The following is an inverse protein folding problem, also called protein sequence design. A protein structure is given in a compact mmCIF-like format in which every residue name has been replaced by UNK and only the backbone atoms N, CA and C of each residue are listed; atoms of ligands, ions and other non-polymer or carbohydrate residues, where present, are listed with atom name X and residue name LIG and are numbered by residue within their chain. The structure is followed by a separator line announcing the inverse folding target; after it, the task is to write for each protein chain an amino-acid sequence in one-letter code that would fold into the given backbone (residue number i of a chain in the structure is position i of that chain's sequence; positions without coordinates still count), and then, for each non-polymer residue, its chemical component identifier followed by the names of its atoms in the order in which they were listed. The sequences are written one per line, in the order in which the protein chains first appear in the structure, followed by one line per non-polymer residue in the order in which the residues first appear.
data_IF_554553823646
#
_entry.id   IF_554553823646
#
_cell.length_a   1.000
_cell.length_b   1.000
_cell.length_c   1.000
_cell.angle_alpha   90.00
_cell.angle_beta   90.00
_cell.angle_gamma   90.00
#
_symmetry.space_group_name_H-M   'P 1'
#
loop_
_entity.id
_entity.type
_entity.pdbx_description
1 polymer ?
#
# COMPACT_ATOMS: atom_id res chain seq x y z
N UNK A 1 -41.67 61.36 -15.11
CA UNK A 1 -41.19 61.84 -16.23
C UNK A 1 -40.54 60.38 -15.69
N UNK A 2 -40.90 59.56 -16.81
CA UNK A 2 -40.88 59.83 -18.55
C UNK A 2 -39.62 59.35 -19.47
N UNK A 3 -39.61 57.98 -19.87
CA UNK A 3 -39.82 57.77 -21.26
C UNK A 3 -39.03 58.58 -22.13
N UNK A 4 -38.57 58.06 -23.14
CA UNK A 4 -38.69 56.75 -23.75
C UNK A 4 -37.39 55.92 -24.09
N UNK A 5 -36.84 55.49 -25.08
CA UNK A 5 -37.41 55.26 -26.66
C UNK A 5 -36.81 54.02 -26.92
N UNK A 6 -38.43 53.09 -27.71
CA UNK A 6 -37.55 52.02 -29.02
C UNK A 6 -38.84 52.58 -30.15
N UNK A 7 -38.29 51.91 -31.01
CA UNK A 7 -37.60 50.71 -31.63
C UNK A 7 -36.50 51.04 -33.14
N UNK A 8 -36.37 49.60 -33.73
CA UNK A 8 -36.88 49.50 -35.14
C UNK A 8 -36.65 48.52 -35.32
N UNK A 9 -37.94 47.92 -36.54
CA UNK A 9 -37.42 46.18 -37.08
C UNK A 9 -37.48 45.98 -38.57
N UNK A 10 -37.10 45.13 -39.61
CA UNK A 10 -37.58 45.01 -40.42
C UNK A 10 -37.15 43.64 -40.99
N UNK A 11 -38.08 42.99 -41.43
CA UNK A 11 -38.05 41.15 -42.94
C UNK A 11 -39.23 41.67 -43.58
N UNK A 12 -39.29 40.55 -44.50
CA UNK A 12 -38.18 40.69 -45.81
C UNK A 12 -38.76 41.25 -46.91
N UNK A 13 -38.66 41.10 -48.51
CA UNK A 13 -39.89 40.12 -49.33
C UNK A 13 -39.04 38.73 -50.11
N UNK A 14 -39.88 38.50 -50.67
CA UNK A 14 -40.26 37.24 -51.18
C UNK A 14 -40.59 36.89 -52.73
N UNK A 15 -40.72 35.63 -53.03
CA UNK A 15 -40.45 35.30 -54.14
C UNK A 15 -39.98 35.60 -55.70
N UNK A 16 -39.43 35.01 -56.59
CA UNK A 16 -40.53 33.74 -57.61
C UNK A 16 -39.45 32.39 -58.19
N UNK A 17 -40.27 31.56 -58.21
CA UNK A 17 -41.11 31.00 -59.70
C UNK A 17 -40.39 31.30 -61.07
N UNK A 18 -40.22 30.74 -62.35
CA UNK A 18 -40.33 29.07 -62.03
C UNK A 18 -40.22 28.71 -63.46
N UNK A 19 -39.49 27.72 -64.33
CA UNK A 19 -39.87 27.06 -65.38
C UNK A 19 -38.81 25.43 -65.37
N UNK A 20 -38.70 24.23 -66.07
CA UNK A 20 -40.28 24.30 -67.09
C UNK A 20 -39.81 23.83 -68.16
N UNK A 21 -39.20 22.22 -68.25
CA UNK A 21 -39.03 21.55 -69.31
C UNK A 21 -39.32 19.91 -68.93
N UNK A 22 -39.52 19.20 -69.95
CA UNK A 22 -39.95 17.29 -69.50
C UNK A 22 -40.27 16.95 -70.93
N UNK A 23 -39.77 15.42 -71.34
CA UNK A 23 -40.47 14.18 -71.66
C UNK A 23 -39.44 13.30 -71.82
N UNK A 24 -40.61 12.08 -71.95
CA UNK A 24 -39.97 11.00 -72.14
C UNK A 24 -39.57 9.73 -70.92
N UNK A 25 -40.83 8.64 -70.66
CA UNK A 25 -41.70 7.96 -71.73
C UNK A 25 -40.98 6.92 -72.49
N UNK A 26 -41.22 5.87 -72.58
CA UNK A 26 -42.39 5.11 -72.00
C UNK A 26 -41.67 3.32 -71.09
N UNK A 27 -42.50 2.81 -70.45
CA UNK A 27 -42.27 0.94 -70.10
C UNK A 27 -41.12 0.98 -69.17
N UNK A 28 -40.94 -0.53 -68.47
CA UNK A 28 -42.49 -1.17 -68.55
C UNK A 28 -42.55 -2.09 -67.58
N UNK A 29 -43.28 -2.97 -66.93
CA UNK A 29 -43.62 -4.38 -66.03
C UNK A 29 -43.51 -4.16 -64.67
N UNK A 30 -45.03 -4.79 -63.64
CA UNK A 30 -45.03 -4.45 -62.61
C UNK A 30 -44.63 -5.98 -61.75
N UNK A 31 -44.24 -5.92 -60.16
CA UNK A 31 -44.07 -6.75 -59.53
C UNK A 31 -43.89 -8.37 -59.60
N UNK A 32 -43.35 -8.81 -59.51
CA UNK A 32 -43.43 -10.45 -58.67
C UNK A 32 -43.73 -10.55 -57.20
N UNK A 33 -45.17 -11.38 -56.88
CA UNK A 33 -45.78 -11.57 -56.03
C UNK A 33 -44.74 -11.83 -54.79
N UNK A 34 -45.53 -11.91 -52.96
CA UNK A 34 -45.04 -11.97 -51.83
C UNK A 34 -44.27 -13.49 -52.15
N UNK A 35 -42.97 -13.63 -52.39
CA UNK A 35 -42.50 -14.46 -51.66
C UNK A 35 -42.53 -14.89 -49.73
N UNK A 36 -43.04 -15.91 -49.34
CA UNK A 36 -43.31 -15.89 -47.74
C UNK A 36 -41.47 -16.45 -47.57
N UNK A 37 -40.82 -16.05 -46.68
CA UNK A 37 -39.87 -17.22 -46.10
C UNK A 37 -38.52 -16.20 -46.01
N UNK A 38 -37.70 -16.29 -44.72
CA UNK A 38 -36.60 -15.57 -44.88
C UNK A 38 -35.63 -14.70 -43.75
N UNK A 39 -36.55 -14.20 -43.19
CA UNK A 39 -36.25 -12.91 -42.78
C UNK A 39 -36.25 -12.95 -40.80
N UNK A 40 -36.32 -14.41 -40.70
CA UNK A 40 -36.31 -14.53 -39.09
C UNK A 40 -34.60 -14.93 -38.95
N UNK A 41 -34.31 -15.99 -39.13
CA UNK A 41 -32.91 -17.05 -38.76
C UNK A 41 -32.15 -16.00 -38.44
N UNK A 42 -31.15 -15.04 -39.35
CA UNK A 42 -30.60 -14.16 -39.48
C UNK A 42 -30.34 -13.22 -37.88
N UNK A 43 -31.57 -12.59 -37.64
CA UNK A 43 -31.34 -11.70 -36.45
C UNK A 43 -31.77 -12.95 -35.31
N UNK A 44 -32.13 -13.99 -35.33
CA UNK A 44 -31.92 -14.52 -33.98
C UNK A 44 -30.83 -15.23 -33.64
N UNK A 45 -29.65 -15.51 -35.22
CA UNK A 45 -28.31 -16.06 -34.38
C UNK A 45 -27.71 -14.64 -33.73
N UNK A 46 -27.59 -13.70 -34.44
CA UNK A 46 -26.57 -12.54 -34.19
C UNK A 46 -27.69 -11.97 -32.16
N UNK A 47 -28.52 -12.41 -32.24
CA UNK A 47 -29.49 -11.83 -31.04
C UNK A 47 -29.05 -13.17 -29.82
N UNK A 48 -28.76 -14.67 -30.40
CA UNK A 48 -28.47 -15.77 -29.57
C UNK A 48 -26.69 -15.48 -29.29
N UNK A 49 -25.94 -14.75 -30.04
CA UNK A 49 -24.31 -15.03 -30.10
C UNK A 49 -24.43 -13.52 -29.00
N UNK A 50 -25.38 -12.33 -29.16
CA UNK A 50 -24.94 -11.67 -27.99
C UNK A 50 -25.68 -12.27 -26.26
N UNK A 51 -26.38 -13.11 -26.32
CA UNK A 51 -27.11 -13.27 -24.91
C UNK A 51 -26.60 -14.01 -24.66
N UNK A 52 -25.61 -15.25 -25.39
CA UNK A 52 -24.24 -15.74 -24.93
C UNK A 52 -22.90 -15.33 -24.64
N UNK A 53 -22.52 -14.04 -25.58
CA UNK A 53 -21.79 -13.29 -24.53
C UNK A 53 -21.70 -12.72 -23.44
N UNK A 54 -23.51 -11.80 -22.97
CA UNK A 54 -23.58 -11.50 -21.83
C UNK A 54 -23.44 -12.24 -20.84
N UNK A 55 -24.09 -13.43 -21.13
CA UNK A 55 -24.21 -14.76 -20.11
C UNK A 55 -22.31 -14.89 -19.96
N UNK A 56 -21.36 -15.11 -20.51
CA UNK A 56 -19.99 -15.05 -20.85
C UNK A 56 -19.68 -13.59 -20.32
N UNK A 57 -19.92 -12.71 -20.19
CA UNK A 57 -19.30 -11.39 -19.94
C UNK A 57 -19.76 -11.32 -18.05
N UNK A 58 -21.00 -11.61 -18.03
CA UNK A 58 -21.65 -11.76 -16.49
C UNK A 58 -20.94 -13.20 -15.76
N UNK A 59 -20.80 -14.10 -16.08
CA UNK A 59 -19.71 -15.07 -15.26
C UNK A 59 -18.18 -15.22 -14.93
N UNK A 60 -17.64 -14.27 -16.18
CA UNK A 60 -16.61 -13.76 -15.49
C UNK A 60 -16.49 -12.56 -14.92
N UNK A 61 -17.40 -11.44 -14.79
CA UNK A 61 -17.33 -10.20 -13.62
C UNK A 61 -17.67 -11.18 -12.71
N UNK A 62 -18.70 -12.18 -12.53
CA UNK A 62 -19.32 -12.65 -11.11
C UNK A 62 -18.04 -13.64 -10.41
N UNK A 63 -17.05 -14.44 -11.17
CA UNK A 63 -16.23 -15.04 -10.81
C UNK A 63 -15.01 -13.91 -10.81
N UNK A 64 -14.63 -13.24 -11.06
CA UNK A 64 -13.60 -12.18 -10.92
C UNK A 64 -13.86 -11.19 -9.50
N UNK A 65 -15.32 -10.81 -8.83
CA UNK A 65 -15.82 -9.90 -8.22
C UNK A 65 -15.53 -11.30 -6.81
N UNK A 66 -16.06 -12.82 -7.13
CA UNK A 66 -15.33 -13.68 -6.02
C UNK A 66 -14.28 -14.09 -5.59
N UNK A 67 -13.64 -14.20 -6.80
CA UNK A 67 -11.70 -14.00 -6.27
C UNK A 67 -11.48 -12.80 -5.73
N UNK A 68 -11.43 -12.08 -6.19
CA UNK A 68 -11.50 -11.05 -5.10
C UNK A 68 -12.39 -10.86 -3.75
N UNK A 69 -13.26 -11.40 -3.49
CA UNK A 69 -13.75 -11.23 -2.15
C UNK A 69 -13.12 -12.58 -1.41
N UNK A 70 -12.50 -14.07 -2.01
CA UNK A 70 -11.86 -14.48 -1.50
C UNK A 70 -10.05 -13.85 -1.20
N UNK A 71 -9.45 -13.82 -2.30
CA UNK A 71 -7.93 -13.40 -2.41
C UNK A 71 -7.65 -11.94 -1.79
N UNK A 72 -8.70 -11.05 -2.12
CA UNK A 72 -8.40 -9.41 -0.72
C UNK A 72 -7.69 -9.53 0.39
N UNK A 73 -8.30 -10.49 1.83
CA UNK A 73 -7.85 -10.73 2.20
C UNK A 73 -6.42 -11.17 2.80
N UNK A 74 -6.29 -11.94 1.72
CA UNK A 74 -4.71 -12.54 1.66
C UNK A 74 -3.78 -11.70 1.31
N UNK A 75 -4.00 -10.49 0.88
CA UNK A 75 -2.98 -9.50 0.38
C UNK A 75 -2.33 -9.02 1.93
N UNK A 76 -3.06 -8.26 2.84
CA UNK A 76 -3.02 -7.80 3.95
C UNK A 76 -2.26 -8.72 5.00
N UNK A 77 -2.62 -9.99 4.91
CA UNK A 77 -2.30 -11.11 5.80
C UNK A 77 -1.17 -11.72 5.42
N UNK A 78 -0.92 -11.25 3.99
CA UNK A 78 0.98 -11.88 3.67
C UNK A 78 1.77 -11.05 3.99
N UNK A 79 1.31 -9.92 3.98
CA UNK A 79 2.42 -8.23 4.55
C UNK A 79 2.59 -8.71 6.17
N UNK A 80 1.85 -9.57 6.84
CA UNK A 80 2.08 -10.16 8.18
C UNK A 80 3.16 -10.91 8.04
N UNK A 81 4.13 -11.13 8.85
CA UNK A 81 4.73 -12.57 9.21
C UNK A 81 5.30 -12.13 10.55
N UNK A 82 5.26 -13.52 11.41
CA UNK A 82 5.30 -13.62 12.65
C UNK A 82 6.21 -14.83 13.42
N UNK A 83 7.25 -14.53 13.55
CA UNK A 83 8.02 -16.16 14.33
C UNK A 83 7.50 -16.17 15.19
N UNK A 84 7.79 -17.53 15.80
CA UNK A 84 8.00 -17.98 16.81
C UNK A 84 9.57 -17.81 17.68
N UNK A 85 9.24 -17.03 18.70
CA UNK A 85 10.65 -15.97 19.67
C UNK A 85 10.81 -17.40 20.77
N UNK A 86 11.54 -18.17 21.38
CA UNK A 86 11.70 -19.13 22.36
C UNK A 86 12.68 -18.14 23.27
N UNK A 87 13.70 -17.48 22.69
CA UNK A 87 15.22 -16.86 22.92
C UNK A 87 15.70 -16.00 21.76
N UNK A 88 16.31 -14.70 22.07
CA UNK A 88 17.01 -14.04 20.94
C UNK A 88 17.74 -13.15 22.08
N UNK A 89 19.21 -12.67 21.86
CA UNK A 89 20.16 -11.87 22.70
C UNK A 89 19.56 -10.26 22.49
N UNK A 90 18.94 -10.04 21.80
CA UNK A 90 18.53 -8.90 21.41
C UNK A 90 17.13 -8.26 20.66
N UNK A 91 16.42 -8.04 21.07
CA UNK A 91 15.16 -7.30 20.59
C UNK A 91 15.86 -6.24 19.79
N UNK A 92 15.79 -6.03 18.69
CA UNK A 92 15.24 -4.74 17.69
C UNK A 92 14.19 -4.05 17.36
N UNK A 93 14.37 -2.87 18.02
CA UNK A 93 12.85 -1.83 18.03
C UNK A 93 13.40 -0.74 16.45
N UNK A 94 13.32 -1.27 15.84
CA UNK A 94 12.94 -0.63 14.27
C UNK A 94 12.67 1.07 14.25
N UNK A 95 12.90 2.16 13.84
CA UNK A 95 12.19 2.96 13.40
C UNK A 95 10.29 3.51 12.63
N UNK A 96 9.74 4.38 13.22
CA UNK A 96 9.01 5.04 12.71
C UNK A 96 7.13 4.19 13.45
N UNK A 97 6.99 3.61 14.89
CA UNK A 97 6.40 4.08 15.45
C UNK A 97 7.09 3.48 17.15
N UNK A 98 7.62 4.63 17.96
CA UNK A 98 8.81 4.29 18.85
C UNK A 98 7.67 3.54 20.03
N UNK A 99 6.65 4.18 20.73
CA UNK A 99 5.76 3.98 21.60
C UNK A 99 5.22 2.54 21.41
N UNK A 100 4.71 1.99 20.70
CA UNK A 100 4.03 0.78 20.44
C UNK A 100 5.00 -0.53 20.46
N UNK A 101 6.11 0.00 19.60
CA UNK A 101 7.41 -0.72 19.55
C UNK A 101 7.94 -1.26 20.75
N UNK A 102 8.28 -0.21 21.79
CA UNK A 102 8.89 0.27 22.88
C UNK A 102 8.38 -1.23 24.04
N UNK A 103 6.68 -0.74 23.64
CA UNK A 103 5.57 -1.68 24.66
C UNK A 103 5.75 -3.15 24.29
N UNK A 104 6.22 -4.00 22.97
CA UNK A 104 6.32 -5.07 22.76
C UNK A 104 8.00 -5.36 23.41
N UNK A 105 8.61 -4.44 23.12
CA UNK A 105 10.47 -5.27 23.44
C UNK A 105 10.46 -5.02 25.03
N UNK A 106 9.72 -4.20 25.80
CA UNK A 106 9.69 -4.79 27.09
C UNK A 106 8.51 -5.90 27.60
N UNK A 107 7.94 -6.55 26.85
CA UNK A 107 6.97 -7.46 26.96
C UNK A 107 7.97 -8.79 26.48
N UNK A 108 8.61 -8.56 25.73
CA UNK A 108 9.66 -9.72 25.37
C UNK A 108 10.82 -10.10 26.40
N UNK A 109 11.71 -8.68 26.90
CA UNK A 109 12.47 -8.76 27.86
C UNK A 109 11.93 -9.23 29.60
N UNK A 110 10.79 -8.57 29.86
CA UNK A 110 9.85 -9.17 30.88
C UNK A 110 9.66 -10.50 31.02
N UNK A 111 9.46 -11.28 29.94
CA UNK A 111 9.22 -12.67 29.86
C UNK A 111 10.68 -13.64 29.50
N UNK A 112 11.72 -12.71 29.96
CA UNK A 112 13.17 -13.81 29.90
C UNK A 112 13.31 -13.99 28.10
N UNK A 113 12.70 -13.88 26.97
CA UNK A 113 12.51 -14.00 25.95
C UNK A 113 14.25 -13.26 25.60
N UNK A 114 14.36 -12.27 25.44
CA UNK A 114 15.48 -11.22 25.00
C UNK A 114 16.13 -10.78 26.20
N UNK A 115 17.59 -10.58 26.26
CA UNK A 115 18.45 -10.26 27.33
C UNK A 115 18.76 -8.82 26.91
N UNK A 116 19.09 -8.07 26.23
CA UNK A 116 18.71 -6.97 25.69
C UNK A 116 17.65 -6.25 24.84
N UNK A 117 17.23 -4.92 25.36
CA UNK A 117 16.82 -4.02 23.89
C UNK A 117 17.58 -3.16 22.84
N UNK A 118 17.71 -3.25 21.95
CA UNK A 118 18.79 -2.49 20.66
C UNK A 118 17.19 -1.44 20.39
N UNK A 119 17.59 -0.13 20.45
CA UNK A 119 16.52 0.78 19.98
C UNK A 119 17.17 1.34 18.70
N UNK A 120 16.57 1.78 17.17
CA UNK A 120 17.54 2.25 16.22
C UNK A 120 16.52 3.79 16.52
N UNK A 121 16.99 5.13 16.89
CA UNK A 121 16.67 6.27 16.79
C UNK A 121 15.60 6.83 16.03
N UNK A 122 14.48 7.51 16.13
CA UNK A 122 13.05 7.87 14.45
C UNK A 122 14.75 9.13 14.25
N UNK A 123 13.94 8.63 12.98
CA UNK A 123 14.56 10.24 11.96
C UNK A 123 13.68 11.64 12.70
N UNK A 124 15.14 12.49 12.22
CA UNK A 124 14.82 14.05 12.76
C UNK A 124 13.17 14.28 12.29
N UNK A 125 11.91 14.20 13.30
CA UNK A 125 10.77 14.46 12.18
C UNK A 125 10.54 15.51 11.02
N UNK A 126 10.74 15.64 9.84
CA UNK A 126 9.70 16.44 8.89
C UNK A 126 8.70 16.39 9.18
N UNK A 127 8.23 17.35 9.58
CA UNK A 127 7.13 17.32 9.93
C UNK A 127 6.11 17.90 9.10
N UNK A 128 6.58 18.19 7.52
CA UNK A 128 6.11 18.47 6.07
C UNK A 128 5.86 16.59 5.67
N UNK A 129 4.66 16.53 6.19
CA UNK A 129 3.74 15.10 4.77
C UNK A 129 4.58 14.28 5.95
N UNK A 130 2.82 13.01 6.05
CA UNK A 130 3.01 11.63 5.80
C UNK A 130 3.28 10.42 7.35
N UNK A 131 3.33 11.26 8.37
CA UNK A 131 3.38 10.67 9.63
C UNK A 131 2.16 9.46 9.57
N UNK A 132 2.23 8.49 8.63
CA UNK A 132 1.34 7.35 8.40
C UNK A 132 2.02 6.32 9.74
N UNK A 133 1.68 6.85 10.82
CA UNK A 133 2.28 5.47 11.94
C UNK A 133 0.85 6.11 12.83
N UNK A 134 1.83 7.03 13.94
CA UNK A 134 1.22 7.43 14.96
C UNK A 134 0.83 9.48 14.92
N UNK A 135 -0.67 9.40 14.79
CA UNK A 135 -0.85 10.78 14.89
C UNK A 135 -1.00 11.54 16.02
N UNK A 136 -0.91 10.68 17.41
CA UNK A 136 -1.26 11.13 18.77
C UNK A 136 0.66 11.19 18.92
N UNK A 137 1.49 10.99 18.56
CA UNK A 137 3.06 11.23 19.09
C UNK A 137 3.20 12.35 18.03
N UNK A 138 2.50 12.66 16.85
CA UNK A 138 2.85 14.05 15.92
C UNK A 138 2.02 15.42 16.74
N UNK A 139 1.03 15.10 17.16
CA UNK A 139 0.17 16.08 18.29
C UNK A 139 1.31 16.40 19.59
N UNK A 140 1.96 15.20 20.56
CA UNK A 140 2.37 15.25 21.59
C UNK A 140 3.86 16.29 21.28
N UNK A 141 4.76 15.87 19.74
CA UNK A 141 5.86 16.86 19.03
C UNK A 141 5.32 18.23 19.24
N UNK A 142 4.34 18.23 18.52
CA UNK A 142 3.71 19.44 18.74
C UNK A 142 3.55 20.51 19.68
N UNK A 143 2.90 19.82 20.49
CA UNK A 143 3.16 20.17 21.84
C UNK A 143 3.96 20.68 22.95
N UNK A 144 5.19 20.33 22.34
CA UNK A 144 6.26 20.67 22.90
C UNK A 144 6.38 19.14 24.27
N UNK A 145 5.28 18.23 24.41
CA UNK A 145 5.33 17.13 25.28
C UNK A 145 6.29 16.31 25.26
N UNK A 146 6.83 15.98 24.05
CA UNK A 146 7.97 15.20 23.56
C UNK A 146 8.65 15.58 22.53
N UNK A 147 9.65 15.52 23.08
CA UNK A 147 10.74 16.22 22.29
C UNK A 147 11.49 14.95 21.70
N UNK A 148 11.68 14.91 19.85
CA UNK A 148 12.49 13.98 19.38
C UNK A 148 13.70 13.86 19.04
N UNK A 149 14.27 14.79 19.46
CA UNK A 149 16.12 15.14 19.14
C UNK A 149 15.84 15.15 20.44
N UNK A 150 16.40 15.30 21.16
CA UNK A 150 16.85 15.91 22.66
C UNK A 150 16.82 14.62 23.62
N UNK A 151 16.08 13.61 23.25
CA UNK A 151 15.74 12.16 23.93
C UNK A 151 15.49 10.78 23.42
N UNK A 152 16.18 10.23 23.67
CA UNK A 152 15.54 8.87 22.71
C UNK A 152 14.08 8.05 23.36
N UNK A 153 13.10 8.81 22.52
CA UNK A 153 11.93 8.63 23.26
C UNK A 153 11.54 6.86 23.58
N UNK A 154 12.06 5.83 23.15
CA UNK A 154 11.79 5.03 23.25
C UNK A 154 12.88 4.28 24.34
N UNK A 155 14.06 4.99 24.65
CA UNK A 155 14.98 4.86 25.44
C UNK A 155 13.83 4.74 26.80
N UNK A 156 13.50 6.61 26.88
CA UNK A 156 12.47 7.07 28.08
C UNK A 156 11.66 5.97 28.30
N UNK A 157 10.95 5.57 27.41
CA UNK A 157 9.47 4.81 27.76
C UNK A 157 9.65 3.39 27.81
N UNK A 158 11.03 3.04 27.86
CA UNK A 158 11.54 1.56 28.19
C UNK A 158 11.99 1.51 29.85
N UNK A 159 12.73 3.21 30.05
CA UNK A 159 13.44 3.09 31.50
C UNK A 159 12.00 3.23 32.03
N UNK A 160 11.44 4.29 31.81
CA UNK A 160 9.81 4.66 32.61
C UNK A 160 9.12 3.28 33.02
N UNK A 161 8.85 2.24 31.85
CA UNK A 161 8.03 0.59 32.29
C UNK A 161 9.08 -0.46 32.73
N UNK A 162 10.24 0.02 33.42
CA UNK A 162 10.78 -0.74 34.52
C UNK A 162 12.52 -1.73 33.74
N UNK A 163 12.74 -1.68 32.27
CA UNK A 163 13.57 -2.19 31.98
C UNK A 163 15.01 -1.18 32.33
N UNK A 164 15.87 -1.98 32.60
CA UNK A 164 17.15 -1.43 33.03
C UNK A 164 17.82 -0.56 32.63
N UNK A 165 18.73 0.47 32.55
CA UNK A 165 19.70 0.87 31.42
C UNK A 165 20.31 0.93 30.55
N UNK A 166 21.21 -0.40 31.32
CA UNK A 166 22.49 -1.45 31.12
C UNK A 166 21.56 -2.01 29.99
N UNK A 167 20.53 -2.62 29.89
CA UNK A 167 19.32 -3.39 28.78
C UNK A 167 19.07 -3.11 27.69
N UNK A 168 19.25 -1.54 27.49
CA UNK A 168 19.04 -1.05 26.59
C UNK A 168 20.28 -0.04 26.27
N UNK A 169 20.36 -0.89 24.55
CA UNK A 169 21.39 -0.04 23.50
C UNK A 169 20.49 0.46 22.74
N UNK A 170 21.23 1.75 22.56
CA UNK A 170 20.80 2.90 21.49
C UNK A 170 21.81 2.84 20.69
N UNK A 171 21.07 3.13 19.24
CA UNK A 171 22.23 3.33 18.31
C UNK A 171 22.85 4.73 17.94
N UNK A 172 23.72 4.43 17.45
CA UNK A 172 24.52 6.25 17.54
C UNK A 172 23.70 7.18 16.44
N UNK A 173 23.45 6.75 15.72
CA UNK A 173 22.71 8.09 14.43
C UNK A 173 21.35 6.94 14.45
N UNK A 174 20.25 8.17 13.92
CA UNK A 174 18.78 7.88 12.90
C UNK A 174 19.15 6.81 11.87
N UNK A 175 18.61 6.32 11.30
CA UNK A 175 18.71 5.95 9.81
C UNK A 175 17.84 6.32 9.04
N UNK A 176 17.84 6.34 7.86
CA UNK A 176 17.12 6.78 6.97
C UNK A 176 16.72 5.45 5.59
N UNK A 177 15.65 4.53 6.24
CA UNK A 177 15.02 3.07 5.85
C UNK A 177 15.47 2.20 6.29
N UNK A 178 14.97 1.05 6.20
CA UNK A 178 15.19 -0.36 7.00
C UNK A 178 16.41 -1.00 6.50
N UNK A 179 16.74 -0.62 5.24
CA UNK A 179 18.22 -1.26 4.47
C UNK A 179 19.52 -0.95 5.31
N UNK A 180 19.42 0.68 5.71
CA UNK A 180 20.76 1.65 6.39
C UNK A 180 20.32 0.78 7.95
N UNK A 181 19.07 0.46 8.97
CA UNK A 181 18.93 0.03 9.77
C UNK A 181 19.62 -1.31 10.37
N UNK A 182 19.39 -1.97 8.40
CA UNK A 182 19.89 -3.89 9.14
C UNK A 182 21.45 -2.77 8.83
N UNK A 183 22.28 -2.52 7.96
CA UNK A 183 23.23 -2.52 8.01
C UNK A 183 24.51 -1.64 9.11
N UNK A 184 23.82 -0.85 9.79
CA UNK A 184 23.96 0.16 11.00
C UNK A 184 23.70 -1.53 12.22
N UNK A 185 22.94 -1.93 12.37
CA UNK A 185 22.57 -2.65 13.62
C UNK A 185 24.08 -4.02 13.28
N UNK A 186 23.99 -4.22 11.75
CA UNK A 186 25.21 -5.14 11.86
C UNK A 186 26.38 -4.38 12.37
N UNK A 187 27.11 -3.26 11.65
CA UNK A 187 27.97 -2.69 11.98
C UNK A 187 28.52 -2.61 13.29
N UNK A 188 27.32 -2.78 14.36
CA UNK A 188 27.20 -1.92 16.06
C UNK A 188 28.14 -3.25 16.37
N UNK A 189 27.97 -4.11 15.91
CA UNK A 189 28.64 -5.82 16.51
C UNK A 189 30.14 -5.87 16.36
N UNK A 190 30.58 -5.14 15.06
CA UNK A 190 32.22 -5.28 15.33
C UNK A 190 32.67 -6.68 14.94
N UNK A 191 31.67 -7.61 14.82
CA UNK A 191 32.61 -9.00 14.17
C UNK A 191 31.99 -9.97 15.24
N UNK A 192 31.86 -9.64 16.83
CA UNK A 192 30.75 -10.84 17.61
C UNK A 192 29.18 -10.26 17.65
N UNK A 193 29.28 -10.86 16.33
CA UNK A 193 27.22 -10.86 15.78
C UNK A 193 26.76 -11.90 17.10
N UNK A 194 25.20 -11.59 17.37
CA UNK A 194 24.29 -13.04 18.12
C UNK A 194 23.69 -13.81 17.60
N UNK A 195 23.74 -15.20 17.56
CA UNK A 195 23.47 -16.02 17.34
C UNK A 195 21.40 -15.87 16.76
N UNK A 196 20.68 -15.03 17.29
CA UNK A 196 19.43 -14.70 17.12
C UNK A 196 19.15 -12.90 17.65
N UNK A 197 18.75 -12.28 16.55
CA UNK A 197 17.76 -11.26 16.35
C UNK A 197 16.44 -11.52 16.53
N UNK A 198 15.80 -10.87 16.98
CA UNK A 198 13.94 -10.17 16.76
C UNK A 198 13.94 -9.09 16.60
N UNK A 199 13.17 -8.61 15.61
CA UNK A 199 12.75 -7.49 15.14
C UNK A 199 11.44 -7.04 15.14
N UNK A 200 11.18 -5.89 15.76
CA UNK A 200 10.19 -4.98 16.48
C UNK A 200 9.61 -4.45 15.53
N UNK A 201 8.53 -4.11 14.71
CA UNK A 201 8.19 -3.28 13.66
C UNK A 201 6.56 -3.37 13.72
N UNK A 202 6.27 -2.81 12.84
CA UNK A 202 4.91 -2.98 12.60
C UNK A 202 3.96 -4.45 11.71
N UNK A 203 3.07 -4.28 12.03
CA UNK A 203 2.35 -5.62 11.34
C UNK A 203 2.65 -5.86 9.67
N UNK A 204 1.97 -4.72 9.04
CA UNK A 204 2.24 -4.72 7.76
C UNK A 204 4.06 -4.23 7.28
N UNK A 205 4.78 -4.05 8.41
CA UNK A 205 6.17 -3.93 7.76
C UNK A 205 7.27 -5.34 7.80
N UNK A 206 6.30 -5.97 8.95
CA UNK A 206 7.02 -7.26 9.04
C UNK A 206 8.16 -8.41 7.92
N UNK A 207 6.97 -8.67 7.23
CA UNK A 207 7.91 -9.32 5.97
C UNK A 207 8.92 -8.88 5.20
N UNK A 208 8.41 -7.04 4.76
CA UNK A 208 9.74 -6.24 4.59
C UNK A 208 11.05 -6.58 5.28
N UNK A 209 10.55 -5.44 6.87
CA UNK A 209 11.96 -5.78 7.64
C UNK A 209 12.75 -7.16 7.47
N UNK A 210 11.97 -8.31 7.96
CA UNK A 210 12.51 -9.77 7.75
C UNK A 210 13.09 -10.23 6.42
N UNK A 211 12.75 -9.79 5.81
CA UNK A 211 13.54 -9.97 4.35
C UNK A 211 14.83 -9.00 4.10
N UNK A 212 14.77 -7.93 4.78
CA UNK A 212 16.14 -6.45 4.45
C UNK A 212 17.10 -7.20 5.52
N UNK A 213 16.68 -7.79 6.39
CA UNK A 213 17.78 -7.69 7.11
C UNK A 213 17.99 -9.63 7.04
N UNK A 214 17.61 -9.96 6.67
CA UNK A 214 18.02 -11.96 6.02
C UNK A 214 19.04 -11.68 5.34
N UNK A 215 18.90 -10.23 4.30
CA UNK A 215 19.22 -10.26 3.21
C UNK A 215 20.79 -9.25 3.34
N UNK A 216 20.95 -8.17 4.14
CA UNK A 216 22.14 -7.79 4.91
C UNK A 216 22.75 -8.77 5.53
N UNK A 217 22.19 -9.56 6.38
CA UNK A 217 22.73 -10.64 7.32
C UNK A 217 23.25 -12.17 6.32
N UNK A 218 22.98 -12.35 5.23
CA UNK A 218 22.75 -13.38 4.31
C UNK A 218 24.39 -14.26 4.31
N UNK A 219 25.14 -13.58 5.17
CA UNK A 219 26.46 -14.15 5.14
C UNK A 219 27.26 -14.12 6.52
N UNK A 220 26.16 -13.86 7.30
CA UNK A 220 26.62 -13.88 9.13
C UNK A 220 26.04 -15.13 9.62
N UNK A 221 26.29 -15.64 10.46
CA UNK A 221 25.56 -16.88 11.05
C UNK A 221 24.69 -16.49 11.79
N UNK A 222 23.90 -15.73 11.87
CA UNK A 222 22.45 -14.76 12.66
C UNK A 222 21.32 -15.14 12.19
N UNK A 223 20.15 -16.22 13.06
CA UNK A 223 18.81 -16.30 12.82
C UNK A 223 18.26 -14.78 12.78
N UNK A 224 17.99 -14.61 11.79
CA UNK A 224 16.83 -12.89 12.10
C UNK A 224 15.23 -13.52 11.97
N UNK A 225 14.56 -13.41 13.24
CA UNK A 225 13.34 -13.41 13.59
C UNK A 225 12.76 -12.56 13.71
N UNK A 226 11.21 -12.59 13.51
CA UNK A 226 10.28 -11.44 13.33
C UNK A 226 9.03 -11.20 14.24
N UNK A 227 8.92 -10.30 15.10
CA UNK A 227 7.98 -10.27 16.19
C UNK A 227 7.16 -8.60 15.89
N UNK A 228 6.02 -8.75 14.92
CA UNK A 228 5.15 -7.69 14.73
C UNK A 228 4.50 -7.06 16.47
N UNK A 229 4.88 -5.89 16.74
CA UNK A 229 4.25 -5.30 17.55
C UNK A 229 2.61 -5.73 18.01
N UNK A 230 1.77 -6.57 18.93
CA UNK A 230 0.59 -6.85 19.18
C UNK A 230 0.02 -5.52 18.62
N UNK A 231 0.71 -4.40 19.68
CA UNK A 231 -0.08 -2.67 19.74
C UNK A 231 -0.20 -1.87 18.32
N UNK A 232 -0.09 -2.87 17.15
CA UNK A 232 0.11 -2.13 15.92
C UNK A 232 -1.91 -2.25 15.66
N UNK A 233 -2.62 -1.30 15.61
CA UNK A 233 -4.37 -1.50 15.28
C UNK A 233 -4.24 -1.54 13.50
N UNK A 234 -3.18 -1.99 12.94
CA UNK A 234 -3.26 -2.76 11.89
C UNK A 234 -3.82 -3.70 11.00
N UNK A 235 -5.14 -3.91 10.70
CA UNK A 235 -6.31 -5.50 10.66
C UNK A 235 -5.95 -5.93 8.97
N UNK A 236 -4.72 -6.51 9.04
CA UNK A 236 -4.67 -7.35 8.28
C UNK A 236 -5.56 -7.90 7.28
N UNK A 237 -6.64 -8.48 8.25
CA UNK A 237 -7.98 -9.68 7.37
C UNK A 237 -8.88 -8.75 7.22
N UNK A 238 -9.04 -7.37 7.28
CA UNK A 238 -9.79 -6.50 6.96
C UNK A 238 -9.45 -5.35 6.17
N UNK A 239 -8.05 -5.51 5.56
CA UNK A 239 -7.47 -4.15 5.50
C UNK A 239 -7.82 -3.32 4.51
N UNK A 240 -8.89 -3.47 3.66
CA UNK A 240 -9.82 -2.65 2.31
C UNK A 240 -11.30 -2.21 2.99
N UNK A 241 -10.91 -2.25 3.99
CA UNK A 241 -12.63 -1.89 4.58
C UNK A 241 -12.28 -0.54 5.76
N UNK A 242 -10.75 0.13 5.96
CA UNK A 242 -10.59 1.58 6.36
C UNK A 242 -9.34 1.98 4.96
N UNK A 243 -9.47 3.32 4.90
CA UNK A 243 -8.61 4.00 3.15
C UNK A 243 -7.23 3.98 4.25
N UNK A 244 -6.97 4.17 5.60
CA UNK A 244 -5.52 4.04 5.96
C UNK A 244 -5.06 2.90 5.93
N UNK A 245 -5.59 1.80 6.09
CA UNK A 245 -5.05 -0.03 5.92
C UNK A 245 -4.66 -0.16 4.55
N UNK A 246 -5.93 0.32 3.61
CA UNK A 246 -5.54 -0.02 1.83
C UNK A 246 -4.54 1.14 1.58
N UNK A 247 -4.23 2.19 2.13
CA UNK A 247 -3.08 2.57 1.69
C UNK A 247 -1.75 2.23 2.14
N UNK A 248 -1.86 1.86 3.33
CA UNK A 248 -0.81 0.79 4.18
C UNK A 248 -0.32 -0.35 3.86
N UNK A 249 -1.36 -1.31 2.72
CA UNK A 249 -0.87 -2.19 2.54
C UNK A 249 -0.47 -2.22 0.71
N UNK A 250 -0.85 -1.13 0.28
CA UNK A 250 0.08 -0.75 -1.22
C UNK A 250 1.02 -0.09 -0.84
N UNK A 251 1.47 0.79 -0.41
CA UNK A 251 2.81 1.33 -0.13
C UNK A 251 3.83 0.33 0.75
N UNK A 252 3.14 -0.66 1.79
CA UNK A 252 4.18 -1.63 1.93
C UNK A 252 4.36 -2.78 0.89
N UNK A 253 3.60 -2.84 -0.21
CA UNK A 253 3.96 -3.85 -1.01
C UNK A 253 4.90 -2.96 -2.35
N UNK A 254 4.52 -1.89 -2.48
CA UNK A 254 5.91 -0.81 -3.16
C UNK A 254 7.02 -0.83 -2.68
N UNK A 255 7.45 -0.29 -1.66
CA UNK A 255 8.66 -0.54 -0.67
C UNK A 255 9.05 -1.96 -0.66
N UNK A 256 8.32 -3.24 -0.79
CA UNK A 256 9.07 -4.38 -0.44
C UNK A 256 9.53 -4.65 -1.87
N UNK A 257 9.16 -4.26 -3.31
CA UNK A 257 9.12 -4.44 -4.21
C UNK A 257 10.54 -3.92 -4.54
N UNK A 258 10.64 -2.23 -4.42
CA UNK A 258 12.08 -1.65 -3.93
C UNK A 258 12.73 -2.08 -3.75
N UNK A 259 12.78 -2.29 -2.38
CA UNK A 259 13.89 -2.67 -1.61
C UNK A 259 14.19 -4.16 -2.11
N UNK A 260 13.69 -5.12 -2.33
CA UNK A 260 14.15 -6.22 -3.11
C UNK A 260 14.61 -5.89 -4.83
N UNK A 261 14.73 -4.95 -5.13
CA UNK A 261 15.35 -4.78 -6.71
C UNK A 261 16.55 -4.14 -5.60
N UNK A 262 16.60 -3.16 -5.01
CA UNK A 262 18.14 -2.38 -4.26
C UNK A 262 18.72 -3.45 -4.00
N UNK A 263 18.31 -4.51 -3.07
CA UNK A 263 19.48 -5.44 -2.63
C UNK A 263 19.68 -6.39 -3.34
N UNK A 264 18.86 -6.91 -4.65
CA UNK A 264 19.21 -7.96 -6.14
C UNK A 264 20.24 -7.17 -6.60
N UNK A 265 20.10 -5.71 -7.13
CA UNK A 265 21.04 -5.26 -8.13
C UNK A 265 22.13 -5.00 -7.09
N UNK A 266 22.36 -4.18 -5.47
CA UNK A 266 23.62 -3.95 -4.77
C UNK A 266 24.16 -5.29 -4.60
N UNK A 267 23.74 -6.71 -5.05
CA UNK A 267 24.59 -7.96 -4.87
C UNK A 267 24.93 -8.17 -6.24
N UNK A 268 24.50 -7.85 -7.00
CA UNK A 268 25.05 -8.13 -8.58
C UNK A 268 26.12 -6.99 -9.04
N UNK A 269 26.35 -5.89 -8.84
CA UNK A 269 27.70 -5.04 -8.60
C UNK A 269 29.06 -5.68 -8.33
N UNK A 270 30.04 -5.77 -9.71
CA UNK A 270 30.90 -6.30 -9.43
C UNK A 270 31.90 -5.70 -8.12
N UNK A 271 32.49 -5.99 -7.04
CA UNK A 271 33.11 -5.39 -6.71
C UNK A 271 34.62 -5.24 -6.71
N UNK A 272 35.16 -3.85 -7.33
CA UNK A 272 36.57 -3.54 -7.69
C UNK A 272 37.19 -3.62 -6.12
#
# INVERSE_FOLDING_TARGET
MADCERPFRDDPPTSAFAEGESQNVLSSCAPPLAGRGGKGMTAQCCARRRRTFRRIVFVLVAALLLALGLFIPHAGSWLVVQDTVSHAEAAVVLSGLPTSRAFAARDLYRRGIVDAIWVIPEPEAKIEGEMVGDEIFAELIRLRLVDPSAEQWARRLLVAMGVPSDKIVVLPAPAHGTINEARQVRQVFHGRLPERLVLITSKSASRRARYIFRRVFQRDDVEILSYPTPYDPFEARRWWTAPRNALTVVTEYEKLLINVLTLAVGSAAPRG
#
